data_IF_315163876729
#
_entry.id   IF_315163876729
#
_cell.length_a   1.000
_cell.length_b   1.000
_cell.length_c   1.000
_cell.angle_alpha   90.00
_cell.angle_beta   90.00
_cell.angle_gamma   90.00
#
_symmetry.space_group_name_H-M   'P 1'
#
loop_
_entity.id
_entity.type
_entity.pdbx_description
1 polymer ?
#
# COMPACT_ATOMS: atom_id res chain seq x y z
N UNK A 1 2.41 4.03 -3.58
CA UNK A 1 1.84 3.87 -4.51
C UNK A 1 1.28 5.31 -5.30
N UNK A 2 1.03 5.14 -6.43
CA UNK A 2 0.90 6.59 -7.11
C UNK A 2 -0.61 6.80 -6.53
N UNK A 3 -1.15 8.31 -6.73
CA UNK A 3 -2.33 8.23 -5.78
C UNK A 3 -3.15 8.17 -6.67
N UNK A 4 -3.23 8.71 -8.30
CA UNK A 4 -4.11 8.06 -9.17
C UNK A 4 -4.52 6.20 -9.00
N UNK A 5 -3.38 5.36 -8.46
CA UNK A 5 -3.50 4.31 -8.25
C UNK A 5 -4.52 3.49 -7.17
N UNK A 6 -4.84 4.78 -6.31
CA UNK A 6 -4.86 4.26 -5.03
C UNK A 6 -6.87 3.44 -4.91
N UNK A 7 -7.70 4.38 -5.47
CA UNK A 7 -8.39 3.31 -5.93
C UNK A 7 -8.75 2.26 -6.56
N UNK A 8 -8.07 2.12 -7.13
CA UNK A 8 -8.00 0.34 -8.04
C UNK A 8 -7.46 -0.05 -6.37
N UNK A 9 -6.55 0.20 -6.16
CA UNK A 9 -5.53 -0.60 -4.72
C UNK A 9 -6.63 -1.00 -3.94
N UNK A 10 -7.62 0.18 -3.78
CA UNK A 10 -8.19 0.43 -2.52
C UNK A 10 -9.79 -1.09 -3.19
N UNK A 11 -9.75 -1.25 -4.12
CA UNK A 11 -11.13 -1.74 -4.74
C UNK A 11 -10.68 -3.76 -4.78
N UNK A 12 -8.51 -3.50 -4.96
CA UNK A 12 -8.37 -4.86 -5.25
C UNK A 12 -8.36 -5.26 -3.87
N UNK A 13 -7.95 -4.36 -2.89
CA UNK A 13 -7.71 -4.93 -1.33
C UNK A 13 -9.22 -5.68 -1.08
N UNK A 14 -10.10 -4.75 -0.92
CA UNK A 14 -11.37 -5.19 -0.74
C UNK A 14 -11.52 -6.95 -1.28
N UNK A 15 -11.34 -7.25 -2.58
CA UNK A 15 -12.06 -8.08 -3.41
C UNK A 15 -10.94 -9.49 -2.75
N UNK A 16 -9.70 -8.55 -2.17
CA UNK A 16 -8.91 -9.94 -1.86
C UNK A 16 -9.22 -10.50 0.00
N UNK A 17 -10.48 -9.60 0.58
CA UNK A 17 -11.10 -9.98 2.08
C UNK A 17 -10.22 -9.26 2.54
N UNK A 18 -9.34 -7.98 2.51
CA UNK A 18 -8.41 -7.23 3.01
C UNK A 18 -9.40 -6.16 3.42
N UNK A 19 -10.00 -6.06 4.58
CA UNK A 19 -10.82 -5.05 4.95
C UNK A 19 -10.52 -3.71 5.93
N UNK A 20 -9.45 -4.06 6.65
CA UNK A 20 -8.63 -3.04 6.90
C UNK A 20 -7.43 -2.49 7.01
N UNK A 21 -7.06 -1.53 6.56
CA UNK A 21 -5.73 -0.98 6.07
C UNK A 21 -6.01 0.73 6.57
N UNK A 22 -4.69 1.58 6.54
CA UNK A 22 -5.13 2.90 6.58
C UNK A 22 -4.08 3.43 5.74
N UNK A 23 -4.82 4.50 5.59
CA UNK A 23 -3.24 4.93 4.32
C UNK A 23 -3.29 6.93 4.42
N UNK A 24 -2.34 7.47 3.96
CA UNK A 24 -2.53 9.09 3.98
C UNK A 24 -1.76 9.66 3.23
N UNK A 25 -1.65 10.22 2.40
CA UNK A 25 -0.86 11.24 1.83
C UNK A 25 0.51 11.80 2.65
N UNK A 26 1.31 11.91 1.50
CA UNK A 26 2.63 11.95 1.03
C UNK A 26 3.41 11.91 0.28
N UNK A 27 4.57 13.00 0.45
CA UNK A 27 4.79 13.87 -1.27
C UNK A 27 6.06 12.70 -1.12
N UNK A 28 6.96 11.89 -2.20
CA UNK A 28 8.05 11.69 -1.92
C UNK A 28 8.84 12.34 -3.31
N UNK A 29 10.39 12.78 -2.78
CA UNK A 29 11.08 13.15 -3.20
C UNK A 29 11.86 11.76 -3.98
N UNK A 30 11.96 12.03 -5.51
CA UNK A 30 13.04 10.69 -6.06
C UNK A 30 14.19 11.66 -6.81
N UNK A 31 14.85 11.45 -6.98
CA UNK A 31 15.85 11.67 -7.95
C UNK A 31 15.46 10.96 -9.30
N UNK A 32 14.40 12.52 -10.07
CA UNK A 32 14.14 12.09 -11.57
C UNK A 32 15.57 12.23 -12.29
N UNK A 33 15.83 11.17 -12.89
CA UNK A 33 17.28 11.47 -13.93
C UNK A 33 17.07 12.09 -15.13
N UNK A 34 15.50 12.65 -15.38
CA UNK A 34 14.86 13.38 -16.48
C UNK A 34 14.01 14.41 -16.16
N UNK A 35 14.16 15.39 -15.62
CA UNK A 35 13.35 16.61 -15.80
C UNK A 35 12.70 16.15 -16.95
N UNK A 36 11.33 16.51 -16.86
CA UNK A 36 10.77 16.72 -18.52
C UNK A 36 10.60 18.00 -18.52
N UNK A 37 11.69 18.14 -20.14
CA UNK A 37 11.90 19.34 -20.69
C UNK A 37 10.44 20.03 -21.50
N UNK A 38 10.08 20.99 -20.84
CA UNK A 38 8.59 21.89 -21.83
C UNK A 38 8.93 23.01 -22.17
N UNK A 39 9.38 23.00 -23.65
CA UNK A 39 9.59 24.62 -24.11
C UNK A 39 11.23 24.94 -22.80
N UNK A 40 12.11 24.12 -23.40
CA UNK A 40 13.41 24.70 -22.72
C UNK A 40 13.24 24.73 -21.19
N UNK A 41 12.56 24.67 -20.56
CA UNK A 41 12.22 24.74 -19.15
C UNK A 41 12.02 23.22 -18.30
N UNK A 42 13.16 22.85 -17.75
CA UNK A 42 13.11 21.96 -16.64
C UNK A 42 12.18 21.72 -15.76
N UNK A 43 10.97 20.95 -15.92
CA UNK A 43 10.52 20.86 -14.47
C UNK A 43 10.94 20.32 -13.86
N UNK A 44 10.71 20.23 -12.28
CA UNK A 44 11.42 19.51 -11.14
C UNK A 44 10.29 18.17 -11.02
N UNK A 45 10.44 17.41 -11.28
CA UNK A 45 9.42 16.25 -10.53
C UNK A 45 9.96 15.29 -9.76
N UNK A 46 10.67 16.22 -8.69
CA UNK A 46 11.69 15.57 -7.41
C UNK A 46 10.46 15.44 -6.51
N UNK A 47 9.33 16.29 -6.30
CA UNK A 47 8.28 16.11 -5.41
C UNK A 47 6.72 15.77 -6.03
N UNK A 48 6.14 14.73 -5.82
CA UNK A 48 5.12 14.02 -6.04
C UNK A 48 4.15 13.16 -5.26
N UNK A 49 3.18 13.79 -5.23
CA UNK A 49 1.57 12.97 -4.36
C UNK A 49 1.99 11.69 -4.79
N UNK A 50 1.97 11.28 -3.54
CA UNK A 50 1.55 9.51 -3.09
C UNK A 50 0.70 9.13 -2.24
N UNK A 51 0.13 7.90 -1.94
CA UNK A 51 -0.44 7.78 -0.92
C UNK A 51 0.32 6.11 -0.22
N UNK A 52 0.51 6.42 0.91
CA UNK A 52 1.22 5.10 1.72
C UNK A 52 -0.15 5.00 2.08
N UNK A 53 -0.08 3.24 2.09
CA UNK A 53 -0.62 2.26 2.53
C UNK A 53 -0.17 1.34 3.36
N UNK A 54 -0.82 1.73 4.99
CA UNK A 54 -0.31 0.69 5.81
C UNK A 54 -1.18 -0.66 6.42
N UNK A 55 -0.89 -1.65 6.04
CA UNK A 55 -2.08 -2.96 5.98
C UNK A 55 -0.98 -3.56 6.99
N UNK A 56 -1.41 -4.36 7.79
CA UNK A 56 -0.99 -5.52 8.64
C UNK A 56 -1.98 -6.74 8.57
N UNK A 57 -1.79 -7.56 8.22
CA UNK A 57 -2.23 -9.02 7.73
C UNK A 57 -1.08 -10.13 8.72
N UNK A 58 -2.28 -11.15 8.94
CA UNK A 58 -2.18 -12.62 9.02
C UNK A 58 -1.01 -12.99 7.66
N UNK A 59 0.17 -14.13 8.05
CA UNK A 59 1.45 -14.34 7.42
C UNK A 59 0.31 -15.04 6.40
N UNK A 60 -0.76 -15.61 6.46
CA UNK A 60 -1.00 -16.93 5.08
C UNK A 60 -2.05 -15.77 4.10
N UNK A 61 -2.19 -14.34 4.65
CA UNK A 61 -2.49 -13.54 3.44
C UNK A 61 -1.53 -12.51 2.92
N UNK A 62 -0.20 -12.65 3.30
CA UNK A 62 0.68 -11.63 2.88
C UNK A 62 0.98 -11.64 1.07
N UNK A 63 1.53 -13.26 0.62
CA UNK A 63 1.29 -12.88 -0.77
C UNK A 63 0.46 -12.65 -1.68
N UNK A 64 -0.70 -13.12 -0.72
CA UNK A 64 -2.02 -12.20 -1.69
C UNK A 64 -2.39 -10.97 -1.23
N UNK A 65 -2.26 -10.70 -0.84
CA UNK A 65 -2.15 -8.50 -0.26
C UNK A 65 -1.16 -8.40 -1.31
N UNK A 66 0.31 -8.34 -1.35
CA UNK A 66 1.27 -8.45 -1.99
C UNK A 66 0.86 -8.45 -3.60
N UNK A 67 0.13 -9.48 -4.39
CA UNK A 67 -0.01 -9.62 -5.66
C UNK A 67 -1.26 -8.66 -5.86
N UNK A 68 -2.45 -8.68 -4.88
CA UNK A 68 -3.57 -7.55 -5.50
C UNK A 68 -2.73 -6.42 -5.64
N UNK A 69 -1.78 -5.52 -4.71
CA UNK A 69 -1.40 -4.26 -4.77
C UNK A 69 -0.59 -4.09 -5.76
N UNK A 70 0.29 -5.33 -6.60
CA UNK A 70 1.19 -5.25 -7.53
C UNK A 70 0.21 -4.86 -8.79
N UNK A 71 -0.82 -6.21 -8.84
CA UNK A 71 -1.85 -5.90 -10.13
C UNK A 71 -2.18 -5.17 -10.52
N UNK A 72 -2.63 -4.37 -9.25
CA UNK A 72 -3.91 -2.91 -9.24
C UNK A 72 -3.18 -1.49 -9.39
N UNK A 73 -1.87 -1.67 -8.75
CA UNK A 73 -0.94 -0.27 -9.08
C UNK A 73 -0.06 -0.42 -10.25
N UNK A 74 0.24 -1.57 -10.75
CA UNK A 74 1.49 -1.71 -11.60
C UNK A 74 1.11 -1.13 -13.09
N UNK A 75 2.11 0.14 -13.58
CA UNK A 75 1.88 0.78 -14.71
C UNK A 75 2.81 0.14 -15.80
N UNK A 76 3.93 0.01 -14.87
CA UNK A 76 5.32 -0.47 -16.12
C UNK A 76 6.19 0.63 -15.80
N UNK A 77 6.18 1.81 -15.35
CA UNK A 77 6.86 2.75 -15.47
C UNK A 77 7.57 2.93 -14.06
N UNK A 78 8.64 3.97 -14.25
CA UNK A 78 9.11 4.27 -12.87
C UNK A 78 8.49 5.07 -12.17
N UNK A 79 8.17 5.06 -10.74
CA UNK A 79 7.46 5.38 -10.28
C UNK A 79 5.95 4.69 -9.70
N UNK A 80 5.75 3.59 -9.73
CA UNK A 80 4.83 2.74 -9.56
C UNK A 80 5.05 2.58 -7.92
N UNK A 81 6.14 2.90 -7.35
CA UNK A 81 6.09 2.73 -5.86
C UNK A 81 6.66 1.26 -5.39
N UNK A 82 6.62 1.22 -4.49
CA UNK A 82 7.11 -0.18 -3.32
C UNK A 82 6.80 -0.56 -2.23
N UNK A 83 6.80 -1.98 -2.60
CA UNK A 83 5.89 -2.88 -1.19
C UNK A 83 7.45 -2.97 -0.32
N UNK A 84 6.70 -2.83 0.86
CA UNK A 84 7.57 -3.36 2.05
C UNK A 84 7.23 -4.37 2.65
N UNK A 85 7.42 -5.49 3.08
CA UNK A 85 7.43 -6.54 4.00
C UNK A 85 7.78 -6.51 5.40
N UNK A 86 7.28 -6.36 6.31
CA UNK A 86 8.02 -6.04 7.95
C UNK A 86 7.66 -6.98 8.54
N UNK A 87 7.94 -8.10 8.95
CA UNK A 87 7.59 -8.42 10.23
C UNK A 87 7.08 -7.91 11.17
N UNK A 88 6.01 -8.34 12.19
CA UNK A 88 5.63 -7.30 13.13
C UNK A 88 5.56 -8.37 14.24
N UNK A 89 6.61 -7.85 15.32
CA UNK A 89 6.62 -8.77 16.66
C UNK A 89 5.16 -9.68 17.26
N UNK A 90 4.60 -9.01 17.55
CA UNK A 90 3.24 -8.77 18.18
C UNK A 90 1.68 -7.94 17.35
N UNK A 91 1.03 -8.34 17.58
CA UNK A 91 -0.53 -7.32 17.54
C UNK A 91 -1.46 -7.98 18.66
N UNK A 92 -2.19 -6.54 19.23
CA UNK A 92 -3.15 -6.68 20.16
C UNK A 92 -4.30 -6.29 20.12
N UNK A 93 -5.76 -6.89 20.08
CA UNK A 93 -6.24 -6.64 19.39
C UNK A 93 -7.00 -5.32 20.80
N UNK A 94 -7.16 -4.03 20.85
CA UNK A 94 -7.19 -3.13 22.01
C UNK A 94 -8.72 -3.67 22.54
N UNK A 95 -9.80 -3.83 22.11
CA UNK A 95 -11.36 -4.23 22.55
C UNK A 95 -11.29 -5.51 23.59
N UNK A 96 -10.25 -5.93 23.10
CA UNK A 96 -10.92 -7.46 23.19
C UNK A 96 -9.21 -8.09 24.51
N UNK A 97 -7.55 -7.49 24.42
CA UNK A 97 -6.59 -7.86 24.78
C UNK A 97 -6.11 -9.35 24.00
N UNK A 98 -6.91 -9.47 22.82
CA UNK A 98 -6.07 -10.63 22.42
C UNK A 98 -5.39 -10.50 21.59
N UNK A 99 -4.16 -11.49 21.40
CA UNK A 99 -2.55 -11.10 20.83
C UNK A 99 -2.72 -12.20 19.88
N UNK A 100 -2.09 -11.70 18.52
CA UNK A 100 -1.20 -12.46 17.86
C UNK A 100 -2.17 -12.76 16.53
N UNK A 101 -2.00 -13.67 15.75
CA UNK A 101 -3.03 -13.61 14.50
C UNK A 101 -4.39 -13.26 14.94
N UNK A 102 -5.08 -13.92 15.80
CA UNK A 102 -6.30 -13.49 16.31
C UNK A 102 -6.83 -12.20 16.31
N UNK A 103 -5.83 -11.37 16.77
CA UNK A 103 -6.01 -10.34 16.92
C UNK A 103 -6.25 -8.93 15.51
N UNK A 104 -6.06 -10.06 14.47
CA UNK A 104 -5.90 -9.37 13.19
C UNK A 104 -7.35 -10.02 12.33
N UNK A 105 -8.19 -10.50 12.75
CA UNK A 105 -9.41 -10.88 12.47
C UNK A 105 -10.35 -11.16 12.94
N UNK A 106 -11.28 -11.04 12.69
CA UNK A 106 -12.93 -10.90 13.12
C UNK A 106 -13.58 -12.77 13.20
N UNK A 107 -13.68 -13.16 14.08
CA UNK A 107 -14.09 -15.00 13.84
C UNK A 107 -15.39 -14.48 12.90
N UNK A 108 -16.21 -14.35 13.15
CA UNK A 108 -17.40 -14.12 12.21
C UNK A 108 -17.25 -13.78 10.77
N UNK A 109 -16.01 -13.54 10.44
CA UNK A 109 -15.82 -12.92 9.27
C UNK A 109 -14.82 -14.40 8.58
N UNK A 110 -14.18 -14.96 9.72
CA UNK A 110 -13.48 -15.27 8.93
C UNK A 110 -14.40 -17.31 8.60
N UNK A 111 -14.41 -17.27 7.42
CA UNK A 111 -15.42 -18.69 7.03
C UNK A 111 -14.09 -19.26 6.42
#
# INVERSE_FOLDING_TARGET
>A
IRKTKFEDVKDALLEADIEWFSYYDVRGIGKARQGRIYRGVVYDTSSIERILVSIVVREKNVEKTVQAIIKAAHTGEIGDGRIFVIPIEDAVRIRTGERGDIALYNAEQEK
#
